data_IF_929444275085
#
_entry.id   IF_929444275085
#
_cell.length_a   1.000
_cell.length_b   1.000
_cell.length_c   1.000
_cell.angle_alpha   90.00
_cell.angle_beta   90.00
_cell.angle_gamma   90.00
#
_symmetry.space_group_name_H-M   'P 1'
#
loop_
_entity.id
_entity.type
_entity.pdbx_description
1 polymer ?
#
# COMPACT_ATOMS: atom_id res chain seq x y z
N UNK A 1 5.23 4.62 -26.96
CA UNK A 1 6.61 4.67 -26.62
C UNK A 1 5.81 6.84 -26.70
N UNK A 2 6.08 7.16 -25.19
CA UNK A 2 6.06 8.34 -25.05
C UNK A 2 7.17 9.53 -25.45
N UNK A 3 7.01 10.65 -25.47
CA UNK A 3 7.96 11.17 -25.67
C UNK A 3 8.94 11.38 -24.75
N UNK A 4 8.91 11.01 -23.43
CA UNK A 4 9.83 11.03 -22.51
C UNK A 4 10.71 10.13 -22.64
N UNK A 5 10.17 8.51 -22.62
CA UNK A 5 10.63 7.34 -22.65
C UNK A 5 11.81 7.72 -24.11
N UNK A 6 11.40 8.10 -25.05
CA UNK A 6 12.20 8.50 -26.09
C UNK A 6 13.98 9.12 -26.05
N UNK A 7 13.56 9.71 -24.86
CA UNK A 7 15.19 10.46 -23.66
C UNK A 7 15.68 9.91 -22.63
N UNK A 8 15.32 8.38 -22.25
CA UNK A 8 15.31 8.08 -21.27
C UNK A 8 16.37 6.67 -21.90
N UNK A 9 17.74 6.28 -21.02
CA UNK A 9 18.69 5.80 -21.01
C UNK A 9 18.11 3.99 -20.49
N UNK A 10 17.05 4.09 -19.63
CA UNK A 10 16.41 2.69 -18.94
C UNK A 10 15.11 3.01 -18.99
N UNK A 11 14.11 2.22 -19.32
CA UNK A 11 13.01 2.18 -19.37
C UNK A 11 12.49 0.69 -18.44
N UNK A 12 11.71 1.19 -17.27
CA UNK A 12 10.86 0.10 -16.90
C UNK A 12 9.84 -0.55 -17.21
N UNK A 13 9.22 -1.28 -17.87
CA UNK A 13 7.82 -1.37 -18.03
C UNK A 13 6.58 -1.75 -17.03
N UNK A 14 5.92 -1.05 -16.55
CA UNK A 14 5.35 -1.41 -15.56
C UNK A 14 3.29 -1.69 -16.35
N UNK A 15 2.93 -1.97 -14.97
CA UNK A 15 1.39 -2.97 -15.70
C UNK A 15 0.27 -1.87 -15.50
N UNK A 16 -0.37 -1.71 -16.64
CA UNK A 16 -1.36 -0.92 -17.12
C UNK A 16 -2.03 -0.65 -15.97
N UNK A 17 -3.20 0.47 -16.17
CA UNK A 17 -4.72 0.47 -14.72
C UNK A 17 -5.09 -0.58 -15.05
N UNK A 18 -5.42 -1.39 -16.11
CA UNK A 18 -6.64 -2.24 -16.02
C UNK A 18 -5.68 -3.67 -15.33
N UNK A 19 -4.29 -3.75 -15.42
CA UNK A 19 -3.32 -5.09 -15.40
C UNK A 19 -3.33 -4.81 -13.62
N UNK A 20 -3.49 -3.56 -13.05
CA UNK A 20 -3.25 -3.48 -11.42
C UNK A 20 -4.27 -3.45 -10.42
N UNK A 21 -3.91 -3.79 -8.94
CA UNK A 21 -4.91 -2.33 -8.35
C UNK A 21 -4.40 -1.21 -7.96
N UNK A 22 -5.50 -0.20 -8.13
CA UNK A 22 -5.19 0.84 -7.68
C UNK A 22 -5.96 2.05 -7.12
N UNK A 23 -5.92 2.84 -6.20
CA UNK A 23 -6.82 3.77 -5.59
C UNK A 23 -6.42 5.20 -6.69
N UNK A 24 -7.88 6.01 -6.28
CA UNK A 24 -7.89 7.07 -6.68
C UNK A 24 -7.90 7.98 -5.54
N UNK A 25 -6.85 8.81 -5.39
CA UNK A 25 -6.32 9.59 -4.13
C UNK A 25 -7.31 11.00 -4.32
N UNK A 26 -7.40 11.55 -5.61
CA UNK A 26 -7.57 13.10 -5.83
C UNK A 26 -8.73 13.24 -6.70
N UNK A 27 -9.90 11.99 -6.33
CA UNK A 27 -11.36 13.38 -7.05
C UNK A 27 -11.77 13.35 -5.71
N UNK A 28 -11.15 14.10 -4.97
CA UNK A 28 -11.76 15.31 -4.01
C UNK A 28 -12.60 16.33 -5.10
N UNK A 29 -13.75 15.43 -5.74
CA UNK A 29 -14.85 16.33 -6.48
C UNK A 29 -15.81 16.74 -5.18
N UNK A 30 -15.30 17.45 -4.50
CA UNK A 30 -16.39 18.73 -3.85
C UNK A 30 -17.91 18.57 -4.57
N UNK A 31 -18.94 18.48 -3.76
CA UNK A 31 -19.33 17.76 -2.26
C UNK A 31 -18.78 16.44 -1.91
N UNK A 32 -18.44 15.26 -2.35
CA UNK A 32 -18.22 14.34 -1.70
C UNK A 32 -16.92 13.63 -2.20
N UNK A 33 -16.28 13.40 -0.87
CA UNK A 33 -14.87 13.32 -0.52
C UNK A 33 -15.49 11.62 -0.80
N UNK A 34 -14.63 10.65 -1.81
CA UNK A 34 -14.62 9.28 -1.94
C UNK A 34 -12.99 8.87 -2.50
N UNK A 35 -12.98 7.53 -1.49
CA UNK A 35 -12.01 6.41 -2.33
C UNK A 35 -12.35 5.68 -3.29
N UNK A 36 -11.96 5.55 -3.79
CA UNK A 36 -12.11 4.48 -5.04
C UNK A 36 -10.97 3.49 -5.37
N UNK A 37 -11.17 2.31 -4.49
CA UNK A 37 -10.11 1.00 -4.69
C UNK A 37 -10.59 0.46 -6.30
N UNK A 38 -9.76 0.41 -7.07
CA UNK A 38 -9.88 -0.51 -8.59
C UNK A 38 -9.09 -1.66 -8.07
N UNK A 39 -9.84 -2.51 -8.86
CA UNK A 39 -9.20 -4.31 -9.30
C UNK A 39 -8.53 -4.37 -10.59
N UNK A 40 -7.55 -5.05 -10.55
CA UNK A 40 -7.39 -5.27 -11.85
C UNK A 40 -8.69 -6.26 -12.81
N UNK A 41 -8.87 -5.51 -14.03
CA UNK A 41 -9.87 -6.34 -14.83
C UNK A 41 -9.03 -7.43 -15.88
N UNK A 42 -7.85 -7.01 -16.09
CA UNK A 42 -7.30 -8.68 -17.11
C UNK A 42 -5.57 -8.78 -16.18
N UNK A 43 -5.34 -9.74 -16.79
CA UNK A 43 -3.79 -9.62 -16.54
C UNK A 43 -2.92 -9.53 -17.11
N UNK A 44 -1.83 -8.91 -16.84
CA UNK A 44 -0.48 -9.01 -18.27
C UNK A 44 -0.35 -9.84 -18.87
N UNK A 45 -0.12 -10.09 -20.19
CA UNK A 45 0.64 -10.71 -20.73
C UNK A 45 1.59 -11.51 -20.53
N UNK A 46 0.88 -12.98 -20.44
CA UNK A 46 2.11 -14.19 -19.69
C UNK A 46 3.77 -13.95 -20.37
N UNK A 47 3.88 -13.42 -21.20
CA UNK A 47 5.20 -13.15 -22.28
C UNK A 47 5.90 -11.69 -21.81
N UNK A 48 5.20 -10.93 -20.60
CA UNK A 48 5.48 -9.62 -20.83
C UNK A 48 6.64 -9.87 -19.41
N UNK A 49 7.20 -8.41 -19.66
CA UNK A 49 8.56 -8.33 -18.36
C UNK A 49 7.75 -7.07 -17.89
N UNK A 50 6.84 -6.95 -17.44
CA UNK A 50 6.07 -5.89 -16.91
C UNK A 50 5.61 -6.44 -15.65
N UNK A 51 6.14 -5.12 -14.65
CA UNK A 51 5.82 -5.46 -12.87
C UNK A 51 4.81 -4.24 -12.80
N UNK A 52 4.26 -4.43 -11.64
CA UNK A 52 3.62 -3.30 -10.49
C UNK A 52 4.35 -2.30 -10.06
N UNK A 53 4.12 -1.12 -9.94
CA UNK A 53 5.24 -0.04 -9.70
C UNK A 53 5.59 0.14 -7.83
N UNK A 54 4.96 -0.91 -7.51
CA UNK A 54 5.17 -1.34 -6.12
C UNK A 54 6.56 -2.39 -6.21
N UNK A 55 6.10 -3.68 -7.10
CA UNK A 55 7.40 -4.41 -7.21
C UNK A 55 8.54 -3.54 -7.72
N UNK A 56 8.60 -2.40 -8.78
CA UNK A 56 9.70 -2.17 -9.13
C UNK A 56 10.49 -1.50 -7.65
N UNK A 57 9.99 -0.29 -7.28
CA UNK A 57 10.18 0.00 -6.25
C UNK A 57 10.50 -0.71 -5.24
N UNK A 58 10.16 -1.76 -4.45
CA UNK A 58 10.88 -2.65 -4.05
C UNK A 58 11.77 -3.18 -4.46
N UNK A 59 12.37 -3.81 -5.02
CA UNK A 59 13.60 -4.24 -5.65
C UNK A 59 14.27 -3.16 -6.13
N UNK A 60 14.24 -2.39 -6.84
CA UNK A 60 15.17 -1.12 -6.16
C UNK A 60 15.69 -0.68 -4.96
N UNK A 61 14.57 -0.85 -3.93
CA UNK A 61 15.40 -0.45 -2.67
C UNK A 61 15.94 -1.58 -2.11
N UNK A 62 15.82 -2.73 -2.90
CA UNK A 62 16.22 -4.24 -1.89
C UNK A 62 17.96 -4.18 -3.13
N UNK A 63 17.94 -4.04 -3.67
CA UNK A 63 19.41 -3.84 -4.79
C UNK A 63 20.33 -2.54 -4.23
N UNK A 64 19.81 -1.30 -3.55
CA UNK A 64 20.29 -0.62 -3.11
C UNK A 64 20.74 -0.79 -1.13
N UNK A 65 20.59 -1.94 -0.98
CA UNK A 65 20.30 -2.16 0.55
C UNK A 65 19.83 -1.35 1.80
N UNK A 66 18.90 -0.56 1.03
CA UNK A 66 18.29 0.47 1.82
C UNK A 66 17.23 -0.36 2.82
N UNK A 67 16.79 -1.63 2.09
CA UNK A 67 15.25 -2.02 2.90
C UNK A 67 15.65 -2.01 4.29
N UNK A 68 15.10 -1.97 5.66
CA UNK A 68 15.27 -1.90 6.94
C UNK A 68 14.43 -3.39 7.26
N UNK A 69 15.62 -3.84 7.92
CA UNK A 69 16.09 -5.44 8.58
C UNK A 69 14.50 -5.87 9.31
N UNK A 70 13.94 -4.68 9.78
CA UNK A 70 12.63 -4.93 10.43
C UNK A 70 11.69 -5.21 9.81
N UNK A 71 11.34 -5.20 8.22
CA UNK A 71 10.87 -6.17 7.68
C UNK A 71 10.40 -7.48 7.78
N UNK A 72 11.92 -8.02 8.41
CA UNK A 72 11.77 -9.35 8.64
C UNK A 72 10.69 -9.68 10.29
N UNK A 73 11.37 -8.52 10.93
CA UNK A 73 10.70 -8.49 12.32
C UNK A 73 8.97 -8.56 11.91
N UNK A 74 8.74 -7.71 11.08
CA UNK A 74 7.09 -7.21 10.59
C UNK A 74 6.68 -8.73 10.35
N UNK A 75 7.34 -9.34 9.10
CA UNK A 75 6.74 -10.17 8.97
C UNK A 75 6.25 -11.94 10.16
N UNK A 76 7.16 -12.02 10.92
CA UNK A 76 7.42 -12.40 12.00
C UNK A 76 6.06 -12.83 12.71
N UNK A 77 5.72 -10.76 13.07
CA UNK A 77 4.93 -10.83 14.16
C UNK A 77 3.65 -11.46 13.40
N UNK A 78 3.45 -10.88 12.40
CA UNK A 78 2.20 -11.32 11.76
C UNK A 78 1.88 -12.30 11.54
N UNK A 79 2.52 -13.40 11.71
CA UNK A 79 2.33 -14.96 11.34
C UNK A 79 1.82 -15.06 13.25
N UNK A 80 2.44 -14.65 13.49
CA UNK A 80 2.30 -14.99 15.61
C UNK A 80 1.01 -14.35 15.98
N UNK A 81 0.61 -12.90 15.30
CA UNK A 81 -0.44 -12.04 16.14
C UNK A 81 -1.69 -11.83 15.02
N UNK A 82 -1.48 -12.01 14.00
CA UNK A 82 -2.54 -12.31 13.22
C UNK A 82 -2.55 -10.43 12.71
N UNK A 83 -2.84 -10.25 11.21
CA UNK A 83 -3.38 -9.36 10.31
C UNK A 83 -3.91 -8.29 11.08
N UNK A 84 -4.67 -8.46 12.18
CA UNK A 84 -5.67 -7.45 13.25
C UNK A 84 -4.75 -6.67 14.04
N UNK A 85 -3.38 -7.38 14.06
CA UNK A 85 -2.46 -6.55 14.97
C UNK A 85 -1.64 -5.56 14.40
N UNK A 86 -1.54 -5.56 13.03
CA UNK A 86 -0.39 -5.03 12.22
C UNK A 86 -0.27 -3.94 12.18
N UNK A 87 -0.93 -2.90 12.73
CA UNK A 87 -0.88 -1.47 12.75
C UNK A 87 -0.22 -1.37 14.03
N UNK A 88 -0.66 -1.88 15.38
CA UNK A 88 0.57 -1.85 16.16
C UNK A 88 1.95 -3.07 15.90
N UNK A 89 2.19 -3.51 15.04
CA UNK A 89 3.32 -4.44 14.47
C UNK A 89 4.31 -3.41 14.13
N UNK A 90 3.63 -2.39 13.15
CA UNK A 90 4.26 -1.36 12.09
C UNK A 90 4.52 -0.46 13.25
N UNK A 91 3.54 -0.18 13.90
CA UNK A 91 4.33 1.02 15.24
C UNK A 91 5.39 1.15 16.00
N UNK A 92 5.54 -0.09 16.13
CA UNK A 92 6.41 -0.89 17.58
C UNK A 92 7.76 -1.30 16.38
N UNK A 93 7.85 -1.34 15.54
CA UNK A 93 8.94 -1.33 14.31
C UNK A 93 8.95 -0.12 13.95
N UNK A 94 8.48 1.21 13.58
CA UNK A 94 8.80 2.41 13.25
C UNK A 94 9.23 3.07 14.60
N UNK A 95 8.69 2.65 15.84
CA UNK A 95 9.38 3.29 16.86
C UNK A 95 10.69 3.10 17.26
N UNK A 96 11.26 1.74 16.58
CA UNK A 96 12.73 0.99 16.73
C UNK A 96 13.29 1.50 16.06
N UNK A 97 12.89 2.59 14.36
CA UNK A 97 13.71 2.48 13.19
C UNK A 97 13.01 3.57 12.80
N UNK A 98 13.29 4.61 12.93
CA UNK A 98 12.37 5.59 11.73
C UNK A 98 12.47 5.59 10.34
N UNK A 99 13.44 4.96 9.79
CA UNK A 99 13.16 4.72 8.45
C UNK A 99 12.18 3.41 8.21
N UNK A 100 11.69 3.32 8.75
CA UNK A 100 10.62 1.88 8.53
C UNK A 100 9.32 3.15 8.02
N UNK A 101 9.05 4.79 8.09
CA UNK A 101 8.23 5.20 7.90
C UNK A 101 8.61 5.95 6.53
N UNK A 102 9.76 6.32 6.42
CA UNK A 102 10.17 6.27 4.96
C UNK A 102 10.61 5.37 3.85
N UNK A 103 10.19 4.34 4.60
CA UNK A 103 10.15 3.06 3.38
C UNK A 103 8.94 2.90 3.14
N UNK A 104 7.94 3.33 4.20
CA UNK A 104 6.78 2.95 4.52
C UNK A 104 5.70 2.10 3.25
N UNK A 105 5.71 2.51 2.05
CA UNK A 105 4.92 2.20 0.38
C UNK A 105 5.73 0.66 0.71
N UNK A 106 7.47 0.61 0.17
CA UNK A 106 7.69 -0.31 -0.22
C UNK A 106 7.64 -1.84 0.94
N UNK A 107 8.01 -1.17 2.56
CA UNK A 107 7.44 -1.97 3.62
C UNK A 107 6.42 -3.00 3.23
N UNK A 108 4.79 -2.14 2.97
CA UNK A 108 3.68 -2.51 3.38
C UNK A 108 3.84 -3.21 2.37
N UNK A 109 3.82 -3.18 0.94
CA UNK A 109 3.92 -4.26 -0.37
C UNK A 109 4.39 -5.41 0.56
N UNK A 110 5.98 -5.18 1.07
CA UNK A 110 6.32 -6.58 0.91
C UNK A 110 6.25 -7.41 2.11
N UNK A 111 4.87 -7.03 3.12
CA UNK A 111 4.44 -7.49 4.49
C UNK A 111 3.15 -7.54 4.41
N UNK A 112 2.17 -6.66 4.23
CA UNK A 112 0.84 -6.51 3.98
C UNK A 112 0.83 -7.18 2.69
N UNK A 113 0.97 -6.57 1.49
CA UNK A 113 0.86 -6.62 0.02
C UNK A 113 0.38 -8.03 -0.23
N UNK A 114 1.88 -8.97 0.34
CA UNK A 114 1.81 -10.19 0.15
C UNK A 114 0.38 -10.94 1.02
N UNK A 115 -0.14 -10.26 1.91
CA UNK A 115 -1.19 -11.20 2.31
C UNK A 115 -2.48 -11.43 1.69
N UNK A 116 -2.41 -10.02 0.70
CA UNK A 116 -3.94 -9.55 0.07
C UNK A 116 -3.50 -10.70 -0.97
N UNK A 117 -5.12 -10.85 -1.75
CA UNK A 117 -5.45 -11.54 -2.71
C UNK A 117 -4.77 -11.10 -3.72
N UNK A 118 -4.32 -11.53 -5.04
CA UNK A 118 -3.57 -11.36 -6.32
C UNK A 118 -4.10 -10.24 -6.86
N UNK A 119 -2.89 -9.58 -7.54
CA UNK A 119 -3.12 -8.29 -7.89
C UNK A 119 -3.33 -6.98 -7.22
N UNK A 120 -3.19 -7.24 -5.33
CA UNK A 120 -4.06 -6.18 -4.52
C UNK A 120 -2.81 -6.03 -4.18
N UNK A 121 -1.44 -5.89 -3.78
CA UNK A 121 -0.42 -6.18 -3.18
C UNK A 121 -0.05 -4.51 -3.36
N UNK A 122 -0.40 -3.74 -4.52
CA UNK A 122 -0.34 -2.03 -4.98
C UNK A 122 -1.03 -1.29 -3.54
N UNK A 123 -2.17 -1.95 -3.44
CA UNK A 123 -3.53 -1.47 -2.25
C UNK A 123 -2.97 -1.83 -0.79
N UNK A 124 -1.51 -2.60 -0.25
CA UNK A 124 -1.43 -2.43 0.73
C UNK A 124 -0.55 -0.86 1.34
N UNK A 125 -0.38 0.17 0.05
CA UNK A 125 0.19 1.45 1.21
C UNK A 125 -0.93 2.04 1.28
N UNK A 126 -1.87 1.54 0.70
CA UNK A 126 -3.34 2.67 1.13
C UNK A 126 -3.89 2.67 2.14
N UNK A 127 -3.61 1.25 3.04
CA UNK A 127 -3.76 1.25 4.42
C UNK A 127 -3.01 2.21 5.87
N UNK A 128 -2.16 2.54 5.79
CA UNK A 128 -1.21 3.69 6.38
C UNK A 128 -1.74 4.83 6.24
N UNK A 129 -2.67 5.09 4.89
CA UNK A 129 -3.34 6.62 4.81
C UNK A 129 -4.49 6.22 5.01
N UNK A 130 -5.20 5.61 5.05
CA UNK A 130 -6.70 5.16 5.93
C UNK A 130 -6.50 4.93 7.01
N UNK A 131 -5.45 4.56 7.55
CA UNK A 131 -5.61 4.53 9.10
C UNK A 131 -5.20 5.96 9.63
N UNK A 132 -4.58 6.65 9.28
CA UNK A 132 -4.31 7.92 9.52
C UNK A 132 -5.21 8.76 9.37
N UNK A 133 -5.87 8.55 8.57
CA UNK A 133 -7.42 9.11 8.62
C UNK A 133 -8.75 8.97 9.48
N UNK A 134 -8.67 7.51 9.64
CA UNK A 134 -9.42 7.10 10.64
C UNK A 134 -9.30 7.62 12.12
N UNK A 135 -7.76 7.28 12.19
CA UNK A 135 -7.86 7.53 13.57
C UNK A 135 -7.20 9.54 13.45
N UNK A 136 -7.13 10.31 12.26
CA UNK A 136 -6.94 11.65 13.12
C UNK A 136 -8.44 12.31 12.73
N UNK A 137 -9.20 11.78 12.09
CA UNK A 137 -10.50 12.54 11.85
C UNK A 137 -11.74 11.07 11.79
N UNK A 138 -11.83 10.67 12.74
CA UNK A 138 -12.99 9.94 12.58
C UNK A 138 -14.71 10.55 12.53
N UNK A 139 -14.88 11.37 12.52
CA UNK A 139 -15.58 12.16 12.05
C UNK A 139 -15.94 12.10 10.76
N UNK A 140 -15.42 12.34 10.17
CA UNK A 140 -15.32 12.57 8.31
C UNK A 140 -15.54 11.18 7.90
N UNK A 141 -14.72 9.63 8.29
CA UNK A 141 -15.37 8.48 8.20
C UNK A 141 -16.89 8.25 8.25
N UNK A 142 -17.56 8.71 9.37
CA UNK A 142 -19.02 9.04 9.98
C UNK A 142 -19.88 8.92 8.94
N UNK A 143 -19.33 10.91 8.54
CA UNK A 143 -20.06 11.55 7.35
C UNK A 143 -19.73 10.80 6.14
N UNK A 144 -18.62 9.76 5.41
CA UNK A 144 -18.86 9.43 4.83
C UNK A 144 -19.30 7.59 4.56
N UNK A 145 -20.38 7.63 5.81
CA UNK A 145 -21.06 6.65 6.17
C UNK A 145 -20.05 5.08 6.36
N UNK A 146 -19.02 4.74 6.66
CA UNK A 146 -18.30 4.39 7.06
C UNK A 146 -18.38 4.21 9.16
N UNK A 147 -19.29 3.12 9.29
CA UNK A 147 -19.68 3.40 10.72
C UNK A 147 -18.60 2.07 10.86
N UNK A 148 -17.06 2.52 11.90
CA UNK A 148 -16.03 1.97 12.30
C UNK A 148 -16.71 1.47 13.65
N UNK A 149 -17.22 0.33 13.98
CA UNK A 149 -17.31 -0.20 15.72
C UNK A 149 -15.76 0.24 15.94
N UNK A 150 -15.27 1.29 16.72
CA UNK A 150 -14.40 1.48 17.54
C UNK A 150 -14.68 1.29 19.01
N UNK A 151 -14.80 -0.16 19.55
CA UNK A 151 -13.79 -0.17 21.04
C UNK A 151 -13.25 0.19 21.24
N UNK A 152 -12.38 0.84 20.45
CA UNK A 152 -10.63 1.13 20.63
C UNK A 152 -10.15 2.14 19.77
N UNK A 153 -10.38 3.46 20.28
CA UNK A 153 -10.02 4.45 19.24
C UNK A 153 -9.18 4.50 17.92
N UNK A 154 -9.23 3.84 17.04
CA UNK A 154 -8.88 3.29 15.91
C UNK A 154 -9.86 2.68 15.32
N UNK A 155 -10.73 3.32 13.92
CA UNK A 155 -10.99 3.10 12.95
C UNK A 155 -10.44 1.73 12.15
N UNK A 156 -10.81 0.38 12.32
CA UNK A 156 -10.47 -0.57 11.58
C UNK A 156 -10.70 -0.34 10.40
N UNK A 157 -10.02 -0.26 9.00
CA UNK A 157 -10.09 -0.13 7.39
C UNK A 157 -10.10 -1.90 7.73
N UNK A 158 -11.39 -1.87 7.50
CA UNK A 158 -11.50 -3.79 6.76
C UNK A 158 -10.82 -3.94 5.19
N UNK A 159 -9.79 -4.28 4.71
CA UNK A 159 -9.67 -4.28 3.35
C UNK A 159 -10.48 -5.25 3.18
#
# INVERSE_FOLDING_TARGET
MTETAKHADYILPTTTQYEKAEATFFNFEFPDNYFHLRHPVVNPADDSDVLDEGEIHARLVEQLNELPDEVGYINRELKERGLENFSQIFDEAASKNPKINLYAPVILYRTLGQLLPNGLANAAALWKIANKVATRSPESLRRAGLNGESKNRGGRVIL
#
